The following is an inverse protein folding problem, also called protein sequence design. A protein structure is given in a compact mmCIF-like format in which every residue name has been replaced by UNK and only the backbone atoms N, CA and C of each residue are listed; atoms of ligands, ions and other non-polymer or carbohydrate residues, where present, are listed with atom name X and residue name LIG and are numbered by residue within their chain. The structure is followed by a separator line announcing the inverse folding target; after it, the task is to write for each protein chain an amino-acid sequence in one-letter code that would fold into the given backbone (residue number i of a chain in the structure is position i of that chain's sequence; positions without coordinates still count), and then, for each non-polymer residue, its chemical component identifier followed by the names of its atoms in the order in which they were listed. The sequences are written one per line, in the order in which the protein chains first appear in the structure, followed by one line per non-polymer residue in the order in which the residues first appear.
data_IF_339978178494
#
_entry.id   IF_339978178494
#
_cell.length_a   1.000
_cell.length_b   1.000
_cell.length_c   1.000
_cell.angle_alpha   90.00
_cell.angle_beta   90.00
_cell.angle_gamma   90.00
#
_symmetry.space_group_name_H-M   'P 1'
#
loop_
_entity.id
_entity.type
_entity.pdbx_description
1 polymer ?
#
# COMPACT_ATOMS: atom_id res chain seq x y z
N UNK A 1 0.06 11.36 32.07
CA UNK A 1 1.21 11.21 31.07
C UNK A 1 0.61 11.90 29.53
N UNK A 2 1.47 12.79 29.60
CA UNK A 2 1.01 13.35 28.34
C UNK A 2 1.22 12.37 26.88
N UNK A 3 0.69 11.94 26.19
CA UNK A 3 1.08 11.50 24.89
C UNK A 3 2.39 12.59 23.89
N UNK A 4 3.00 11.97 23.78
CA UNK A 4 4.15 12.77 22.81
C UNK A 4 3.15 12.61 21.57
N UNK A 5 3.63 13.95 20.87
CA UNK A 5 2.98 14.12 19.68
C UNK A 5 3.69 12.95 19.10
N UNK A 6 2.96 12.43 17.87
CA UNK A 6 3.15 11.31 17.04
C UNK A 6 4.81 11.70 16.44
N UNK A 7 4.87 13.11 15.79
CA UNK A 7 5.87 13.50 15.57
C UNK A 7 7.10 13.29 16.23
N UNK A 8 6.93 13.93 17.76
CA UNK A 8 8.29 13.91 18.52
C UNK A 8 9.03 12.33 18.64
N UNK A 9 7.61 11.14 18.52
CA UNK A 9 7.99 9.60 18.92
C UNK A 9 9.22 9.70 17.65
N UNK A 10 8.59 9.87 16.55
CA UNK A 10 9.44 9.39 15.64
C UNK A 10 10.98 10.58 14.81
N UNK A 11 11.41 11.48 15.60
CA UNK A 11 12.87 11.84 16.19
C UNK A 11 13.60 10.98 16.25
N UNK A 12 15.12 11.11 15.58
CA UNK A 12 16.02 10.34 15.51
C UNK A 12 15.62 8.60 14.91
N UNK A 13 14.50 8.28 14.62
CA UNK A 13 13.88 7.02 14.00
C UNK A 13 14.71 6.78 12.71
N UNK A 14 14.79 5.28 12.29
CA UNK A 14 15.53 5.05 11.10
C UNK A 14 14.20 3.91 10.73
N UNK A 15 13.60 4.40 9.14
CA UNK A 15 12.64 4.12 8.96
C UNK A 15 13.00 2.98 7.77
N UNK A 16 12.18 1.72 7.30
CA UNK A 16 12.54 1.67 6.00
C UNK A 16 10.91 1.30 5.24
N UNK A 17 11.24 1.40 4.07
CA UNK A 17 9.99 1.80 3.43
C UNK A 17 10.19 0.97 2.52
N UNK A 18 9.40 -0.25 1.94
CA UNK A 18 9.14 -0.98 0.66
C UNK A 18 8.18 -0.36 -0.15
N UNK A 19 7.88 -0.52 -1.47
CA UNK A 19 7.64 0.33 -2.16
C UNK A 19 7.09 1.68 -2.50
N UNK A 20 8.14 2.42 -2.37
CA UNK A 20 8.74 3.63 -2.26
C UNK A 20 8.49 4.30 -3.33
N UNK A 21 8.22 4.25 -4.66
CA UNK A 21 7.74 4.77 -5.57
C UNK A 21 6.33 4.57 -5.82
N UNK A 22 5.25 3.60 -4.76
CA UNK A 22 4.01 3.50 -4.85
C UNK A 22 3.34 4.99 -4.35
N UNK A 23 2.11 5.31 -4.86
CA UNK A 23 1.22 6.47 -4.58
C UNK A 23 1.10 6.74 -3.28
N UNK A 24 1.14 5.45 -2.30
CA UNK A 24 0.65 5.79 -1.03
C UNK A 24 1.98 6.13 0.04
N UNK A 25 3.21 5.16 -0.58
CA UNK A 25 4.02 5.01 0.02
C UNK A 25 4.92 6.92 -0.21
N UNK A 26 4.65 7.34 -1.49
CA UNK A 26 5.48 8.62 -2.00
C UNK A 26 4.36 9.28 -0.47
N UNK A 27 3.91 10.08 -0.50
CA UNK A 27 2.97 10.84 -0.16
C UNK A 27 3.46 10.45 1.72
N UNK A 28 3.82 9.06 2.48
CA UNK A 28 4.33 9.29 3.42
C UNK A 28 5.51 9.39 3.70
N UNK A 29 6.62 9.22 2.35
CA UNK A 29 7.73 10.05 2.70
C UNK A 29 7.98 11.26 2.41
N UNK A 30 6.88 12.16 1.79
CA UNK A 30 7.00 13.67 1.63
C UNK A 30 6.86 13.85 2.97
N UNK A 31 5.48 13.95 3.76
CA UNK A 31 4.81 14.00 4.89
C UNK A 31 6.12 13.60 6.15
N UNK A 32 6.93 12.52 6.20
CA UNK A 32 7.80 12.56 7.28
C UNK A 32 8.70 13.46 7.01
N UNK A 33 9.78 13.56 5.52
CA UNK A 33 10.52 14.60 5.46
C UNK A 33 9.86 15.97 5.63
N UNK A 34 8.61 16.23 5.71
CA UNK A 34 8.24 17.89 5.79
C UNK A 34 8.18 18.05 7.13
N UNK A 35 7.62 16.86 7.85
CA UNK A 35 7.21 17.71 9.33
C UNK A 35 7.90 17.08 10.42
N UNK A 36 9.16 16.16 10.09
CA UNK A 36 10.40 15.70 10.89
C UNK A 36 11.46 15.59 10.42
N UNK A 37 11.71 16.60 10.01
CA UNK A 37 12.94 17.10 9.62
C UNK A 37 14.42 16.42 10.70
N UNK A 38 14.18 15.79 11.84
CA UNK A 38 15.01 15.48 12.57
C UNK A 38 14.76 13.42 12.66
N UNK A 39 14.33 13.33 11.88
CA UNK A 39 13.94 11.96 11.32
C UNK A 39 15.62 11.34 11.12
N UNK A 40 16.02 10.54 11.72
CA UNK A 40 17.51 9.96 11.60
C UNK A 40 18.18 9.56 10.22
N UNK A 41 17.04 8.29 9.21
CA UNK A 41 17.25 8.35 7.96
C UNK A 41 16.16 7.37 7.90
N UNK A 42 15.91 7.69 6.51
CA UNK A 42 14.45 6.51 5.43
C UNK A 42 15.49 5.60 4.60
N UNK A 43 15.62 4.22 4.89
CA UNK A 43 15.89 3.49 4.09
C UNK A 43 14.42 2.81 2.32
N UNK A 44 14.60 3.29 1.77
CA UNK A 44 13.65 3.27 0.70
C UNK A 44 14.07 2.13 -0.36
N UNK A 45 13.12 0.92 -0.34
CA UNK A 45 13.36 -0.53 -1.43
C UNK A 45 12.98 0.42 -2.84
N UNK A 46 13.49 0.07 -3.74
CA UNK A 46 13.14 0.49 -4.91
C UNK A 46 13.85 -0.99 -6.01
N UNK A 47 12.51 -1.27 -6.54
CA UNK A 47 12.89 -2.39 -7.30
C UNK A 47 13.44 -1.87 -8.55
N UNK A 48 14.88 -2.26 -8.47
CA UNK A 48 15.77 -1.94 -9.68
C UNK A 48 16.32 -3.04 -10.13
N UNK A 49 17.66 -3.23 -11.41
CA UNK A 49 18.42 -4.33 -11.74
C UNK A 49 19.34 -3.56 -10.52
N UNK A 50 19.72 -2.42 -10.31
CA UNK A 50 21.14 -2.34 -9.58
C UNK A 50 20.44 -1.04 -9.08
N UNK A 51 21.80 0.16 -7.93
CA UNK A 51 21.49 1.06 -7.36
C UNK A 51 21.41 2.18 -8.52
N UNK A 52 22.14 2.06 -9.70
CA UNK A 52 21.63 3.36 -10.26
C UNK A 52 20.71 3.84 -10.84
N UNK A 53 19.96 2.15 -11.50
CA UNK A 53 18.22 2.42 -12.03
C UNK A 53 17.23 2.58 -10.61
N UNK A 54 18.15 1.88 -9.33
CA UNK A 54 17.14 2.76 -8.23
C UNK A 54 17.25 4.27 -8.02
N UNK A 55 17.92 4.68 -7.79
CA UNK A 55 18.87 5.74 -7.99
C UNK A 55 17.58 6.68 -8.82
N UNK A 56 17.79 6.41 -10.14
CA UNK A 56 17.33 7.23 -11.10
C UNK A 56 15.35 7.16 -11.33
N UNK A 57 14.96 6.37 -10.58
CA UNK A 57 13.31 5.83 -10.74
C UNK A 57 12.91 6.70 -9.30
N UNK A 58 14.49 6.44 -8.24
CA UNK A 58 13.17 7.43 -7.24
C UNK A 58 13.71 9.06 -7.88
N UNK A 59 14.88 9.41 -7.83
CA UNK A 59 14.55 10.38 -9.00
C UNK A 59 13.25 11.25 -9.45
N UNK A 60 13.08 10.63 -10.63
CA UNK A 60 11.66 10.65 -11.73
C UNK A 60 10.63 9.92 -11.13
N UNK A 61 10.44 9.12 -10.31
CA UNK A 61 9.11 8.68 -10.01
C UNK A 61 8.82 9.48 -8.84
N UNK A 62 9.55 9.89 -8.08
CA UNK A 62 9.65 10.83 -6.46
C UNK A 62 9.58 11.97 -6.32
N UNK A 63 11.37 12.17 -6.49
CA UNK A 63 11.57 13.88 -6.03
C UNK A 63 10.87 14.64 -7.36
N UNK A 64 10.95 14.15 -8.59
CA UNK A 64 10.60 15.07 -9.59
C UNK A 64 8.97 15.30 -9.59
N UNK A 65 8.22 14.33 -9.02
CA UNK A 65 6.96 15.07 -8.82
C UNK A 65 6.77 16.09 -8.29
N UNK A 66 5.43 16.57 -8.82
CA UNK A 66 4.71 17.84 -7.96
C UNK A 66 4.47 17.72 -6.53
N UNK A 67 4.36 16.46 -6.05
CA UNK A 67 3.83 16.33 -4.22
C UNK A 67 5.05 17.35 -3.73
N UNK A 68 6.23 16.50 -3.86
CA UNK A 68 7.85 17.37 -3.45
C UNK A 68 7.93 18.53 -3.39
N UNK A 69 6.82 19.01 -4.11
CA UNK A 69 6.98 21.01 -4.36
C UNK A 69 7.39 21.55 -3.01
N UNK A 70 6.84 21.11 -2.19
CA UNK A 70 6.73 21.88 -0.43
C UNK A 70 8.22 22.07 -0.05
N UNK A 71 8.79 20.46 0.20
CA UNK A 71 9.73 19.99 0.33
C UNK A 71 11.07 21.03 -0.27
N UNK A 72 11.03 20.90 -1.49
CA UNK A 72 11.83 21.97 -2.71
C UNK A 72 11.55 23.60 -2.29
N UNK A 73 10.19 23.42 -2.22
CA UNK A 73 10.45 25.13 -1.28
C UNK A 73 11.11 25.60 -0.01
N UNK A 74 10.87 24.53 0.61
CA UNK A 74 11.76 24.81 1.97
C UNK A 74 12.86 24.59 2.35
N UNK A 75 13.46 23.64 1.47
CA UNK A 75 14.96 23.56 1.50
C UNK A 75 15.55 24.01 0.29
N UNK A 76 15.11 24.75 -0.89
CA UNK A 76 15.72 25.28 -1.90
C UNK A 76 16.98 24.63 -2.44
N UNK A 77 18.18 25.77 -2.17
CA UNK A 77 19.37 25.01 -3.03
C UNK A 77 20.02 23.67 -2.02
N UNK A 78 19.37 23.71 -0.83
CA UNK A 78 20.12 22.91 0.35
C UNK A 78 19.55 21.14 -0.03
N UNK A 79 17.78 21.24 -1.07
CA UNK A 79 17.44 20.22 -1.16
C UNK A 79 18.33 18.82 -0.99
N UNK A 80 19.43 19.13 -2.39
CA UNK A 80 20.21 17.54 -2.55
C UNK A 80 20.98 17.20 -1.47
N UNK A 81 21.51 17.79 -0.44
CA UNK A 81 22.54 17.73 0.64
C UNK A 81 21.57 16.96 1.55
N UNK A 82 19.95 17.58 2.25
CA UNK A 82 19.47 17.36 2.62
C UNK A 82 18.75 15.69 2.42
N UNK A 83 18.45 15.79 1.14
CA UNK A 83 17.89 14.70 0.65
C UNK A 83 18.72 13.07 1.06
N UNK A 84 20.35 13.65 0.66
CA UNK A 84 21.43 12.82 0.58
C UNK A 84 21.54 12.33 2.33
N UNK A 85 21.55 13.37 3.02
CA UNK A 85 21.92 13.24 4.62
C UNK A 85 20.28 12.34 5.02
N UNK A 86 19.09 12.63 4.57
CA UNK A 86 18.13 11.50 5.20
C UNK A 86 17.59 10.69 4.62
N UNK A 87 18.10 9.89 3.23
CA UNK A 87 17.56 8.81 2.57
C UNK A 87 18.65 8.22 2.01
N UNK A 88 18.67 7.16 1.74
CA UNK A 88 19.32 6.21 1.06
C UNK A 88 18.14 4.80 0.66
N UNK A 89 18.55 5.08 -0.68
CA UNK A 89 17.46 4.05 -1.98
C UNK A 89 18.75 2.83 -1.94
N UNK A 90 17.21 2.11 -1.81
CA UNK A 90 18.34 0.27 -1.62
C UNK A 90 17.66 0.38 -3.42
N UNK A 91 18.68 -0.43 -3.91
CA UNK A 91 17.59 -1.16 -5.11
C UNK A 91 17.47 -2.72 -4.62
N UNK A 92 16.07 -3.17 -4.36
CA UNK A 92 15.86 -4.14 -4.02
C UNK A 92 14.15 -4.59 -4.14
N UNK A 93 13.67 -6.04 -4.55
CA UNK A 93 12.73 -6.35 -4.51
C UNK A 93 11.97 -7.43 -3.20
N UNK A 94 10.59 -6.84 -3.09
CA UNK A 94 10.28 -7.48 -1.59
C UNK A 94 10.13 -9.02 -2.24
N UNK A 95 9.72 -10.29 -3.13
CA UNK A 95 9.69 -10.81 -3.35
C UNK A 95 11.03 -11.74 -3.04
N UNK A 96 11.70 -11.34 -2.91
CA UNK A 96 12.96 -11.86 -2.21
C UNK A 96 13.55 -11.82 -0.84
N UNK A 97 14.11 -12.89 -0.46
CA UNK A 97 15.06 -12.63 0.70
C UNK A 97 15.83 -11.45 0.89
N UNK A 98 15.81 -10.61 1.78
CA UNK A 98 16.43 -9.70 2.34
C UNK A 98 16.62 -8.76 1.14
N UNK A 99 15.21 -8.55 0.56
CA UNK A 99 14.77 -7.49 -0.66
C UNK A 99 15.96 -7.73 -1.76
N UNK A 100 16.70 -9.17 -1.71
CA UNK A 100 17.91 -9.13 -2.64
C UNK A 100 19.07 -8.48 -2.62
N UNK A 101 19.15 -7.70 -1.54
CA UNK A 101 20.00 -7.00 -1.21
C UNK A 101 21.47 -7.77 -0.97
N UNK A 102 22.81 -7.77 -1.79
CA UNK A 102 23.80 -8.60 -2.19
C UNK A 102 24.85 -7.91 -1.22
N UNK A 103 24.98 -6.70 -0.93
CA UNK A 103 25.66 -5.95 0.25
C UNK A 103 25.58 -6.12 1.48
N UNK A 104 26.38 -7.25 1.70
CA UNK A 104 26.61 -7.34 3.28
C UNK A 104 26.86 -6.41 4.45
N UNK A 105 27.23 -5.19 4.23
CA UNK A 105 27.64 -4.25 4.70
C UNK A 105 26.43 -3.06 4.93
N UNK A 106 25.82 -3.14 3.53
CA UNK A 106 24.21 -2.50 3.69
C UNK A 106 23.61 -2.93 4.07
N UNK A 107 23.08 -4.54 4.42
CA UNK A 107 22.58 -5.39 5.03
C UNK A 107 22.37 -5.04 6.60
N UNK A 108 23.65 -4.90 6.83
CA UNK A 108 23.71 -5.19 8.72
C UNK A 108 23.74 -3.67 8.73
N UNK A 109 24.05 -3.29 8.08
CA UNK A 109 23.96 -1.51 8.57
C UNK A 109 21.95 -1.02 8.88
N UNK A 110 21.50 -1.57 7.49
CA UNK A 110 20.29 -1.78 8.03
C UNK A 110 19.56 -2.64 8.82
N UNK A 111 19.88 -3.71 9.24
CA UNK A 111 19.71 -4.09 10.27
C UNK A 111 19.89 -3.82 11.87
N UNK A 112 20.82 -3.05 12.12
CA UNK A 112 21.02 -2.26 13.15
C UNK A 112 20.71 -1.18 13.14
N UNK A 113 19.95 -0.62 12.48
CA UNK A 113 19.54 1.01 12.74
C UNK A 113 17.95 1.03 12.59
N UNK A 114 17.34 0.16 11.42
CA UNK A 114 15.91 0.42 11.43
C UNK A 114 14.86 -0.26 13.01
N UNK A 115 14.41 1.26 12.92
CA UNK A 115 13.02 0.92 14.41
C UNK A 115 11.90 0.81 13.78
N UNK A 116 11.82 0.95 12.49
CA UNK A 116 10.29 0.79 12.17
C UNK A 116 10.49 0.58 10.47
N UNK A 117 9.46 -0.52 9.96
CA UNK A 117 9.40 -0.68 8.69
C UNK A 117 7.64 -0.68 8.56
N UNK A 118 7.38 0.30 7.09
CA UNK A 118 6.39 0.64 6.49
C UNK A 118 6.66 -0.21 5.43
N UNK A 119 5.66 -1.40 5.12
CA UNK A 119 5.29 -2.34 3.94
C UNK A 119 4.27 -2.13 3.04
N UNK A 120 4.65 -1.44 2.33
CA UNK A 120 3.59 -0.53 1.33
C UNK A 120 3.86 -1.33 -0.07
N UNK A 121 5.09 -1.96 -0.11
CA UNK A 121 5.05 -2.78 -1.59
C UNK A 121 3.73 -3.47 -1.90
N UNK A 122 2.73 -3.56 -3.14
CA UNK A 122 2.16 -4.84 -3.02
C UNK A 122 1.70 -4.58 -4.54
N UNK A 123 1.25 -5.90 -5.36
CA UNK A 123 0.48 -5.80 -6.82
C UNK A 123 -0.74 -5.80 -6.44
N UNK A 124 -1.27 -4.38 -7.23
CA UNK A 124 -2.68 -3.65 -6.75
C UNK A 124 -3.39 -4.24 -8.01
N UNK A 125 -3.17 -4.66 -8.99
CA UNK A 125 -3.82 -5.49 -10.56
C UNK A 125 -4.49 -6.47 -9.89
N UNK A 126 -6.32 -6.43 -9.85
CA UNK A 126 -7.35 -7.57 -9.57
C UNK A 126 -6.97 -8.61 -10.14
N UNK A 127 -6.39 -8.72 -11.26
CA UNK A 127 -6.61 -9.80 -12.16
C UNK A 127 -4.89 -10.42 -12.31
N UNK A 128 -3.39 -9.92 -11.84
CA UNK A 128 -2.29 -10.16 -11.98
C UNK A 128 -2.01 -11.83 -11.89
N UNK A 129 -0.94 -12.27 -12.58
CA UNK A 129 -0.51 -13.49 -13.21
C UNK A 129 -0.14 -13.98 -11.36
N UNK A 130 -0.86 -15.16 -10.90
CA UNK A 130 -1.17 -16.13 -9.61
C UNK A 130 -0.08 -15.98 -9.08
N UNK A 131 1.28 -16.55 -10.14
CA UNK A 131 2.64 -17.15 -9.50
C UNK A 131 3.20 -15.54 -8.60
N UNK A 132 3.35 -14.55 -9.88
CA UNK A 132 3.88 -12.94 -9.46
C UNK A 132 2.95 -12.47 -7.95
N UNK A 133 1.76 -12.76 -8.43
CA UNK A 133 0.96 -12.17 -7.02
C UNK A 133 0.75 -13.07 -5.68
N UNK A 134 1.79 -14.26 -5.82
CA UNK A 134 2.11 -14.68 -3.96
C UNK A 134 3.14 -14.23 -3.88
N UNK A 135 4.16 -14.26 -5.05
CA UNK A 135 5.33 -13.58 -4.36
C UNK A 135 5.59 -12.70 -3.89
N UNK A 136 4.85 -11.98 -4.17
CA UNK A 136 4.63 -10.02 -4.26
C UNK A 136 4.04 -9.39 -2.49
N UNK A 137 2.37 -9.97 -2.78
CA UNK A 137 1.62 -9.74 -1.77
C UNK A 137 2.06 -10.82 -0.80
N UNK A 138 2.29 -12.18 -0.90
CA UNK A 138 1.91 -13.31 0.14
C UNK A 138 2.96 -13.45 0.64
N UNK A 139 4.17 -13.90 -0.51
CA UNK A 139 6.24 -14.17 0.19
C UNK A 139 6.96 -13.24 0.19
N UNK A 140 6.11 -11.91 -0.79
CA UNK A 140 6.99 -10.49 -0.02
C UNK A 140 6.17 -10.15 1.19
N UNK A 141 5.19 -10.57 2.14
CA UNK A 141 4.97 -10.19 3.31
C UNK A 141 6.10 -10.83 4.10
N UNK A 142 6.13 -12.48 4.14
CA UNK A 142 7.22 -13.24 4.61
C UNK A 142 8.26 -12.88 4.98
N UNK A 143 9.04 -12.33 3.69
CA UNK A 143 10.42 -11.86 3.54
C UNK A 143 11.10 -10.35 4.10
N UNK A 144 9.48 -9.34 4.15
CA UNK A 144 9.37 -8.36 5.03
C UNK A 144 9.92 -8.65 6.63
N UNK A 145 8.47 -9.85 7.17
CA UNK A 145 9.13 -10.18 8.83
C UNK A 145 10.21 -10.95 8.87
N UNK A 146 10.84 -11.57 7.93
CA UNK A 146 12.07 -12.54 8.33
C UNK A 146 13.20 -11.40 8.46
N UNK A 147 13.27 -10.11 7.92
CA UNK A 147 13.68 -9.22 7.44
C UNK A 147 13.90 -8.13 8.99
N UNK A 148 12.67 -8.21 9.53
CA UNK A 148 12.08 -7.12 10.69
C UNK A 148 12.96 -7.94 11.96
N UNK A 149 12.61 -9.77 11.85
CA UNK A 149 13.20 -10.56 12.84
C UNK A 149 14.70 -10.22 13.36
N UNK A 150 15.49 -10.11 11.89
CA UNK A 150 16.79 -9.92 11.83
C UNK A 150 17.06 -8.57 12.46
N UNK A 151 16.33 -7.56 12.50
CA UNK A 151 16.50 -6.30 13.22
C UNK A 151 17.11 -6.45 14.83
N UNK A 152 17.42 -5.32 15.59
CA UNK A 152 18.09 -5.50 16.28
C UNK A 152 17.01 -4.06 17.56
N UNK A 153 16.84 -3.51 17.05
CA UNK A 153 15.95 -2.45 17.46
C UNK A 153 14.53 -2.10 16.88
N UNK A 154 13.96 -3.36 16.21
CA UNK A 154 12.49 -3.28 15.90
C UNK A 154 11.65 -2.71 16.45
N UNK A 155 10.83 -2.06 16.14
CA UNK A 155 9.70 -1.40 16.93
C UNK A 155 8.55 -1.73 16.71
N UNK A 156 8.25 -1.37 15.35
CA UNK A 156 6.89 -1.24 14.43
C UNK A 156 6.95 -1.88 13.16
N UNK A 157 6.12 -2.83 13.19
CA UNK A 157 6.38 -3.66 11.48
C UNK A 157 4.94 -2.49 11.00
N UNK A 158 4.53 -1.72 9.82
CA UNK A 158 3.39 -1.25 10.01
C UNK A 158 3.18 -2.09 8.44
N UNK A 159 2.17 -3.07 8.02
CA UNK A 159 1.67 -3.35 6.75
C UNK A 159 0.48 -2.78 6.13
N UNK A 160 0.16 -2.49 4.64
CA UNK A 160 -0.42 -1.71 4.12
C UNK A 160 -1.08 -3.10 3.47
N UNK A 161 -2.53 -3.26 3.68
CA UNK A 161 -3.27 -4.87 3.19
C UNK A 161 -4.25 -3.65 2.82
N UNK A 162 -5.78 -4.07 2.60
CA UNK A 162 -6.94 -3.77 1.74
C UNK A 162 -8.10 -4.09 2.93
N UNK A 163 -9.21 -3.32 3.13
CA UNK A 163 -10.39 -3.88 3.93
C UNK A 163 -11.23 -4.69 2.57
N UNK A 164 -10.92 -5.11 1.69
CA UNK A 164 -11.82 -6.24 0.73
C UNK A 164 -11.15 -7.33 1.30
N UNK A 165 -10.23 -7.59 2.13
CA UNK A 165 -9.93 -8.87 2.25
C UNK A 165 -11.29 -9.86 2.92
N UNK A 166 -12.51 -8.68 3.68
CA UNK A 166 -12.98 -8.91 4.42
C UNK A 166 -14.30 -10.01 3.10
N UNK A 167 -13.99 -9.55 1.57
CA UNK A 167 -14.80 -10.10 0.69
C UNK A 167 -16.06 -9.40 0.46
N UNK A 168 -17.10 -9.50 0.01
CA UNK A 168 -18.67 -9.42 -0.33
C UNK A 168 -19.02 -9.17 1.40
N UNK A 169 -18.93 -9.15 2.75
CA UNK A 169 -19.32 -9.54 3.95
C UNK A 169 -20.51 -8.24 3.76
N UNK A 170 -21.97 -7.87 4.37
CA UNK A 170 -22.08 -6.62 4.37
C UNK A 170 -22.62 -6.49 6.03
N UNK A 171 -23.11 -5.50 6.48
CA UNK A 171 -23.14 -4.91 7.78
C UNK A 171 -21.95 -4.43 8.51
N UNK A 172 -21.83 -4.85 9.89
CA UNK A 172 -20.83 -4.51 10.71
C UNK A 172 -19.18 -5.94 10.44
N UNK A 173 -18.80 -5.02 10.34
CA UNK A 173 -16.85 -5.24 10.23
C UNK A 173 -16.33 -5.19 11.37
N UNK A 174 -16.08 -6.27 12.33
CA UNK A 174 -14.96 -5.77 13.06
C UNK A 174 -13.48 -6.36 12.39
N UNK A 175 -12.51 -5.14 13.25
CA UNK A 175 -10.85 -5.43 12.71
C UNK A 175 -10.37 -6.87 12.96
N UNK A 176 -11.21 -7.87 13.22
CA UNK A 176 -10.60 -8.51 13.72
C UNK A 176 -9.30 -9.42 12.81
N UNK A 177 -7.76 -9.97 13.11
CA UNK A 177 -7.24 -10.82 12.94
C UNK A 177 -8.03 -11.81 11.70
N UNK A 178 -7.17 -12.41 10.91
CA UNK A 178 -6.96 -13.64 10.03
C UNK A 178 -6.72 -14.45 10.44
N UNK A 179 -7.11 -15.50 10.79
CA UNK A 179 -6.07 -16.65 11.80
C UNK A 179 -5.28 -17.89 10.16
N UNK A 180 -4.40 -18.39 10.44
CA UNK A 180 -4.15 -19.47 9.31
C UNK A 180 -4.37 -20.12 8.77
N UNK A 181 -4.92 -20.31 7.58
CA UNK A 181 -6.04 -21.71 7.09
C UNK A 181 -7.25 -20.85 7.00
N UNK A 182 -7.62 -19.52 7.86
CA UNK A 182 -8.66 -19.18 7.59
C UNK A 182 -9.42 -19.05 6.34
N UNK A 183 -10.51 -19.39 5.75
CA UNK A 183 -11.32 -19.15 4.60
C UNK A 183 -12.52 -18.00 4.68
N UNK A 184 -13.30 -17.16 3.24
CA UNK A 184 -13.84 -16.84 3.72
C UNK A 184 -15.33 -17.05 3.54
N UNK A 185 -15.06 -18.76 2.43
CA UNK A 185 -16.35 -19.53 2.44
C UNK A 185 -16.45 -20.52 3.66
N UNK A 186 -15.65 -20.13 4.84
CA UNK A 186 -15.97 -21.25 6.07
C UNK A 186 -15.20 -22.20 6.23
N UNK A 187 -14.82 -22.91 5.66
CA UNK A 187 -14.27 -24.29 5.49
C UNK A 187 -12.76 -24.11 6.38
N UNK A 188 -12.11 -23.16 6.10
CA UNK A 188 -10.66 -22.95 7.15
C UNK A 188 -9.65 -23.96 6.98
N UNK A 189 -9.70 -24.76 5.77
CA UNK A 189 -8.63 -25.64 4.77
C UNK A 189 -7.62 -24.77 4.43
N UNK A 190 -7.09 -23.83 4.00
CA UNK A 190 -6.22 -22.91 2.95
C UNK A 190 -4.89 -23.23 3.58
N UNK A 191 -3.81 -23.78 2.87
CA UNK A 191 -2.91 -23.75 3.31
C UNK A 191 -2.03 -23.08 1.73
N UNK A 192 -1.55 -22.04 2.39
CA UNK A 192 -0.41 -20.81 2.07
C UNK A 192 0.98 -22.13 1.32
N UNK A 193 1.39 -23.00 2.05
CA UNK A 193 2.46 -23.95 0.91
C UNK A 193 1.94 -24.57 -0.62
N UNK A 194 0.94 -24.96 -0.15
CA UNK A 194 -0.16 -25.94 -1.70
C UNK A 194 -0.18 -25.13 -2.51
N UNK A 195 -0.98 -23.51 -2.00
CA UNK A 195 -1.51 -22.15 -3.26
C UNK A 195 -0.33 -22.27 -3.92
N UNK A 196 1.41 -22.18 -3.36
CA UNK A 196 2.65 -21.88 -3.85
C UNK A 196 2.67 -23.33 -4.89
N UNK A 197 2.50 -24.34 -4.57
CA UNK A 197 2.88 -25.30 -5.23
C UNK A 197 1.78 -25.90 -6.39
N UNK A 198 0.68 -25.20 -6.02
CA UNK A 198 -0.12 -25.32 -7.37
C UNK A 198 0.25 -24.00 -8.15
N UNK A 199 0.61 -22.71 -8.10
CA UNK A 199 0.84 -21.93 -8.91
C UNK A 199 2.51 -22.39 -9.91
N UNK A 200 3.30 -22.76 -8.99
CA UNK A 200 4.24 -23.36 -9.62
C UNK A 200 4.41 -25.04 -10.84
N UNK A 201 3.22 -25.54 -10.00
CA UNK A 201 3.30 -26.74 -11.26
C UNK A 201 2.30 -26.15 -12.12
N UNK A 202 1.12 -25.29 -12.04
CA UNK A 202 0.32 -24.95 -13.42
C UNK A 202 1.48 -24.35 -14.11
N UNK A 203 2.12 -23.24 -13.83
CA UNK A 203 3.60 -22.60 -14.21
C UNK A 203 4.30 -23.41 -15.06
N UNK A 204 4.86 -24.89 -14.68
CA UNK A 204 5.26 -26.22 -15.24
C UNK A 204 5.01 -26.30 -16.31
N UNK A 205 3.40 -26.58 -16.02
CA UNK A 205 2.57 -27.41 -17.07
C UNK A 205 2.30 -26.32 -18.26
N UNK A 206 1.86 -25.20 -18.37
CA UNK A 206 2.48 -24.42 -19.60
C UNK A 206 3.57 -23.87 -20.01
N UNK A 207 4.43 -24.47 -19.56
CA UNK A 207 6.07 -24.25 -20.00
C UNK A 207 6.23 -25.54 -20.64
N UNK A 208 5.83 -26.96 -20.20
CA UNK A 208 5.61 -27.63 -20.86
C UNK A 208 5.00 -28.03 -22.15
N UNK A 209 3.64 -27.15 -22.32
CA UNK A 209 2.86 -27.30 -23.28
C UNK A 209 4.04 -26.18 -24.83
N UNK A 210 4.89 -25.42 -24.33
CA UNK A 210 5.67 -24.35 -24.59
C UNK A 210 4.65 -23.28 -25.65
N UNK A 211 3.65 -22.75 -24.95
CA UNK A 211 2.57 -21.64 -24.90
C UNK A 211 3.30 -19.85 -24.64
N UNK A 212 3.09 -19.41 -25.79
CA UNK A 212 3.82 -18.16 -25.23
C UNK A 212 3.31 -17.54 -24.15
N UNK A 213 4.57 -16.34 -23.77
CA UNK A 213 4.24 -15.17 -22.43
C UNK A 213 2.91 -14.67 -22.55
N UNK A 214 2.08 -14.51 -23.47
CA UNK A 214 0.61 -13.97 -23.45
C UNK A 214 0.05 -14.98 -22.99
N UNK A 215 0.05 -16.24 -23.35
CA UNK A 215 -0.99 -17.06 -22.81
C UNK A 215 -1.02 -17.83 -21.68
N UNK A 216 0.48 -17.74 -21.46
CA UNK A 216 1.00 -18.21 -20.32
C UNK A 216 0.36 -17.01 -19.01
N UNK A 217 0.71 -15.88 -19.26
CA UNK A 217 -0.25 -14.45 -18.32
C UNK A 217 -1.43 -15.01 -18.05
N UNK A 218 -2.45 -14.81 -19.51
CA UNK A 218 -3.29 -15.42 -19.23
C UNK A 218 -4.08 -16.53 -18.59
N UNK A 219 -3.71 -17.68 -18.78
CA UNK A 219 -3.84 -18.49 -18.52
C UNK A 219 -3.51 -18.33 -16.72
N UNK A 220 -2.41 -18.09 -16.05
CA UNK A 220 -2.16 -17.66 -14.68
C UNK A 220 -3.01 -16.64 -14.12
N UNK A 221 -3.65 -15.54 -14.83
CA UNK A 221 -4.38 -15.02 -13.95
C UNK A 221 -6.12 -15.34 -13.80
N UNK A 222 -6.58 -16.52 -15.08
CA UNK A 222 -6.99 -17.17 -14.58
C UNK A 222 -7.38 -18.35 -13.55
N UNK A 223 -6.47 -18.66 -13.14
CA UNK A 223 -6.11 -19.61 -12.39
C UNK A 223 -5.77 -19.26 -10.66
N UNK A 224 -5.41 -18.08 -10.49
CA UNK A 224 -5.18 -16.86 -9.33
C UNK A 224 -6.58 -17.11 -9.28
N UNK A 225 -7.89 -16.53 -10.58
CA UNK A 225 -9.27 -15.91 -9.77
C UNK A 225 -10.29 -17.42 -9.22
N UNK A 226 -9.45 -18.37 -9.89
CA UNK A 226 -10.21 -19.85 -9.52
C UNK A 226 -9.96 -20.05 -7.84
N UNK A 227 -8.30 -19.80 -7.59
CA UNK A 227 -8.23 -20.26 -6.64
C UNK A 227 -8.60 -18.87 -5.62
N UNK A 228 -8.88 -17.75 -5.83
CA UNK A 228 -9.47 -16.97 -4.62
C UNK A 228 -11.01 -17.31 -4.47
N UNK A 229 -11.49 -17.86 -5.91
CA UNK A 229 -13.26 -17.77 -5.29
C UNK A 229 -13.43 -19.34 -4.95
N UNK A 230 -12.37 -20.02 -5.05
CA UNK A 230 -12.11 -21.49 -4.14
C UNK A 230 -12.33 -21.32 -2.77
N UNK A 231 -11.66 -20.21 -2.34
CA UNK A 231 -11.71 -20.05 -0.69
C UNK A 231 -12.73 -18.82 -0.77
N UNK A 232 -13.72 -18.57 -1.39
CA UNK A 232 -14.14 -17.36 -0.79
C UNK A 232 -14.20 -16.08 -1.28
N UNK A 233 -12.93 -15.73 -1.56
CA UNK A 233 -12.15 -14.45 -2.29
C UNK A 233 -12.77 -13.89 -3.65
N UNK A 234 -12.99 -12.60 -3.93
CA UNK A 234 -13.78 -12.01 -5.04
C UNK A 234 -12.56 -12.46 -6.47
N UNK A 235 -11.62 -12.19 -5.90
CA UNK A 235 -9.90 -11.47 -6.77
C UNK A 235 -8.71 -12.31 -6.43
N UNK A 236 -7.65 -12.40 -6.80
CA UNK A 236 -6.46 -12.63 -7.04
C UNK A 236 -5.47 -11.86 -5.56
N UNK A 237 -6.21 -10.30 -6.12
CA UNK A 237 -5.37 -9.27 -5.07
C UNK A 237 -5.38 -9.57 -3.76
N UNK A 238 -7.04 -9.35 -3.67
CA UNK A 238 -7.31 -9.73 -2.21
C UNK A 238 -7.07 -10.76 -1.53
N UNK A 239 -7.09 -12.06 -1.95
CA UNK A 239 -6.81 -13.30 -1.66
C UNK A 239 -5.41 -13.58 -1.78
N UNK A 240 -4.41 -13.00 -1.98
CA UNK A 240 -2.83 -12.76 -1.69
C UNK A 240 -2.74 -11.68 -1.07
N UNK A 241 -3.23 -10.86 -0.51
CA UNK A 241 -3.36 -9.58 0.41
C UNK A 241 -3.76 -10.20 1.55
N UNK A 242 -4.67 -11.39 2.29
CA UNK A 242 -5.64 -12.01 3.68
C UNK A 242 -4.06 -12.55 3.76
N UNK A 243 -3.82 -13.99 2.61
CA UNK A 243 -2.42 -15.04 2.78
C UNK A 243 -1.44 -14.21 3.54
N UNK A 244 -1.16 -12.91 2.78
CA UNK A 244 0.09 -12.09 3.64
C UNK A 244 -0.40 -11.49 5.01
N UNK A 245 -1.16 -11.14 5.38
CA UNK A 245 -1.88 -10.70 6.49
C UNK A 245 -1.56 -12.01 8.10
N UNK A 246 -1.83 -13.23 7.41
CA UNK A 246 -1.93 -14.62 8.09
C UNK A 246 -0.48 -14.64 8.41
N UNK A 247 0.49 -14.81 7.20
CA UNK A 247 2.32 -14.82 7.59
C UNK A 247 2.64 -14.18 8.22
N UNK A 248 2.52 -12.93 8.13
CA UNK A 248 2.42 -11.50 9.38
C UNK A 248 2.36 -11.96 10.86
N UNK A 249 1.07 -12.12 10.81
CA UNK A 249 0.63 -12.88 12.36
C UNK A 249 1.05 -13.53 13.05
N UNK A 250 1.12 -14.71 12.23
CA UNK A 250 2.27 -15.72 12.69
C UNK A 250 3.67 -15.62 12.96
N UNK A 251 4.12 -15.56 11.99
CA UNK A 251 5.54 -14.93 12.03
C UNK A 251 6.49 -14.63 12.40
N UNK A 252 6.00 -13.14 12.53
CA UNK A 252 6.64 -12.31 13.45
C UNK A 252 6.42 -12.26 14.70
N UNK A 253 7.97 -12.14 14.99
CA UNK A 253 8.24 -12.19 16.51
C UNK A 253 7.66 -11.10 17.44
N UNK A 254 6.91 -11.78 18.86
CA UNK A 254 6.05 -11.17 19.67
C UNK A 254 6.49 -10.21 20.59
N UNK A 255 7.40 -9.47 20.12
CA UNK A 255 8.23 -8.03 20.74
C UNK A 255 7.97 -6.94 20.21
N UNK A 256 8.02 -7.41 18.69
CA UNK A 256 7.73 -6.25 17.63
C UNK A 256 6.18 -6.21 17.55
N UNK A 257 5.86 -4.75 17.72
CA UNK A 257 4.35 -4.47 17.37
C UNK A 257 3.86 -4.57 15.71
N UNK A 258 2.60 -4.63 15.47
CA UNK A 258 2.02 -5.14 14.27
C UNK A 258 1.00 -4.22 14.40
N UNK A 259 0.83 -3.26 13.27
CA UNK A 259 0.03 -2.70 12.49
C UNK A 259 -0.40 -3.14 11.24
N UNK A 260 -1.80 -3.41 10.94
CA UNK A 260 -2.17 -3.70 9.79
C UNK A 260 -3.17 -2.91 9.75
N UNK A 261 -2.86 -1.54 8.13
CA UNK A 261 -4.09 -0.85 8.26
C UNK A 261 -4.74 -1.52 6.26
N UNK A 262 -5.41 -1.30 6.66
CA UNK A 262 -6.56 -1.96 5.42
C UNK A 262 -7.07 -1.02 4.99
N UNK A 263 -6.82 -0.19 4.39
CA UNK A 263 -7.58 1.09 3.36
C UNK A 263 -8.51 0.15 2.35
N UNK A 264 -9.27 1.06 1.96
CA UNK A 264 -10.21 1.30 0.91
C UNK A 264 -9.74 1.81 -0.30
N UNK A 265 -10.70 2.49 -0.96
CA UNK A 265 -9.62 3.42 -1.84
C UNK A 265 -9.17 4.72 -1.76
N UNK A 266 -7.90 4.74 -2.38
CA UNK A 266 -7.01 5.64 -2.15
C UNK A 266 -7.13 6.79 -3.00
N UNK A 267 -7.37 8.23 -2.67
CA UNK A 267 -7.74 8.99 -4.41
C UNK A 267 -6.43 10.40 -3.29
N UNK A 268 -6.84 11.22 -4.44
CA UNK A 268 -6.39 12.92 -4.25
C UNK A 268 -6.42 13.07 -3.04
N UNK A 269 -4.84 13.55 -2.34
CA UNK A 269 -4.64 14.65 -1.19
C UNK A 269 -6.16 15.63 -0.84
N UNK A 270 -6.91 15.57 0.08
CA UNK A 270 -7.67 16.66 0.46
C UNK A 270 -7.08 17.94 0.66
N UNK A 271 -6.41 18.24 1.28
CA UNK A 271 -5.32 18.98 2.67
C UNK A 271 -3.57 19.51 2.25
N UNK A 272 -3.28 17.99 2.59
CA UNK A 272 -1.44 17.88 2.88
C UNK A 272 -1.19 17.06 1.40
N UNK A 273 0.29 16.99 1.16
CA UNK A 273 0.87 18.57 1.67
C UNK A 273 0.55 19.86 0.68
N UNK A 274 -0.27 19.91 -0.31
CA UNK A 274 -1.50 20.52 -0.89
C UNK A 274 -2.60 20.09 -1.62
N UNK A 275 -3.99 20.34 -1.72
CA UNK A 275 -5.13 19.78 -2.32
C UNK A 275 -4.86 18.97 -3.61
N UNK A 276 -5.62 18.22 -3.93
CA UNK A 276 -5.79 17.43 -5.50
C UNK A 276 -4.74 16.85 -5.79
N UNK A 277 -3.35 16.74 -5.07
CA UNK A 277 -2.02 15.42 -5.75
C UNK A 277 -3.01 14.39 -5.92
N UNK A 278 -2.53 13.94 -7.14
CA UNK A 278 -2.87 12.18 -7.19
C UNK A 278 -1.93 11.72 -8.76
N UNK A 279 -2.16 10.63 -8.55
CA UNK A 279 -0.60 9.80 -9.41
C UNK A 279 -1.89 8.19 -10.35
N UNK A 280 -1.66 9.08 -11.67
CA UNK A 280 -2.19 8.22 -12.59
C UNK A 280 -3.87 7.89 -12.46
N UNK A 281 -4.94 7.65 -12.80
CA UNK A 281 -6.05 6.83 -12.87
C UNK A 281 -6.64 5.53 -11.84
N UNK A 282 -7.10 5.97 -10.78
CA UNK A 282 -7.35 5.05 -9.46
C UNK A 282 -9.12 4.70 -10.30
N UNK A 283 -9.29 3.70 -9.58
CA UNK A 283 -11.25 2.93 -9.41
C UNK A 283 -11.64 3.67 -9.87
N UNK A 284 -12.44 4.73 -9.05
CA UNK A 284 -13.64 5.29 -9.35
C UNK A 284 -13.04 7.02 -10.96
N UNK A 285 -12.04 6.87 -10.44
CA UNK A 285 -11.28 8.07 -11.68
C UNK A 285 -11.55 7.70 -13.17
N UNK A 286 -11.61 6.10 -13.05
CA UNK A 286 -12.01 5.72 -14.39
C UNK A 286 -13.38 5.97 -15.47
N UNK A 287 -14.00 6.24 -13.86
CA UNK A 287 -15.68 6.15 -14.29
C UNK A 287 -15.54 7.90 -14.34
N UNK A 288 -14.87 8.64 -13.55
CA UNK A 288 -15.13 9.94 -13.83
C UNK A 288 -14.80 10.45 -15.39
N UNK A 289 -13.47 10.08 -15.74
CA UNK A 289 -12.68 10.56 -16.99
C UNK A 289 -13.43 10.12 -18.13
N UNK A 290 -14.32 8.59 -17.80
CA UNK A 290 -15.29 8.08 -19.11
C UNK A 290 -16.36 9.02 -19.21
N UNK A 291 -16.80 9.62 -17.91
CA UNK A 291 -18.19 10.71 -17.99
C UNK A 291 -17.47 11.94 -18.50
N UNK A 292 -16.55 12.22 -18.00
CA UNK A 292 -16.05 13.61 -18.54
C UNK A 292 -15.83 13.75 -20.00
N UNK A 293 -15.10 12.69 -20.61
CA UNK A 293 -14.94 12.31 -22.03
C UNK A 293 -16.19 12.50 -22.54
N UNK A 294 -17.57 12.21 -22.16
CA UNK A 294 -18.69 12.03 -23.04
C UNK A 294 -19.97 13.14 -23.16
N UNK A 295 -18.85 14.11 -23.15
CA UNK A 295 -19.93 15.82 -23.20
C UNK A 295 -20.25 16.40 -21.69
N UNK A 296 -20.33 17.72 -22.06
CA UNK A 296 -20.51 18.11 -20.44
C UNK A 296 -21.56 18.74 -19.69
N UNK A 297 -22.73 17.80 -20.15
CA UNK A 297 -24.39 18.81 -19.55
C UNK A 297 -24.84 16.80 -18.51
N UNK A 298 -24.40 15.71 -18.90
CA UNK A 298 -24.51 14.77 -18.44
C UNK A 298 -23.93 14.23 -16.60
N UNK A 299 -22.85 15.38 -17.15
CA UNK A 299 -21.86 14.98 -15.87
C UNK A 299 -22.20 15.10 -14.84
N UNK A 300 -22.74 16.74 -14.36
CA UNK A 300 -23.31 17.24 -13.34
C UNK A 300 -24.70 16.49 -12.49
N UNK A 301 -25.56 16.01 -14.03
CA UNK A 301 -26.45 14.98 -13.24
C UNK A 301 -26.17 13.88 -12.53
N UNK A 302 -25.24 13.16 -13.44
CA UNK A 302 -24.67 11.50 -12.77
C UNK A 302 -23.68 11.92 -11.59
N UNK A 303 -22.97 12.79 -11.82
CA UNK A 303 -22.39 12.76 -10.34
C UNK A 303 -23.12 13.05 -9.29
N UNK A 304 -23.56 13.98 -9.29
CA UNK A 304 -24.61 14.63 -8.65
C UNK A 304 -25.77 13.45 -8.15
N UNK A 305 -26.49 12.57 -8.65
CA UNK A 305 -26.59 10.98 -8.67
C UNK A 305 -26.01 9.89 -7.94
N UNK A 306 -24.26 10.00 -8.42
CA UNK A 306 -23.71 9.15 -7.42
C UNK A 306 -23.38 9.59 -6.23
N UNK A 307 -23.26 11.25 -6.03
CA UNK A 307 -22.28 12.03 -4.71
C UNK A 307 -24.09 12.08 -3.92
N UNK A 308 -24.84 12.04 -4.39
CA UNK A 308 -26.01 11.08 -3.63
C UNK A 308 -26.80 10.31 -2.79
N UNK A 309 -25.71 9.18 -2.78
CA UNK A 309 -26.00 8.31 -2.54
C UNK A 309 -24.13 7.96 -1.72
N UNK A 310 -24.40 8.89 -0.58
CA UNK A 310 -23.47 8.75 0.75
C UNK A 310 -24.34 7.89 1.30
N UNK A 311 -23.60 6.69 1.63
CA UNK A 311 -24.60 5.64 2.62
C UNK A 311 -23.24 5.27 3.77
N UNK A 312 -23.12 6.23 5.07
CA UNK A 312 -22.53 5.79 6.18
C UNK A 312 -23.12 5.22 7.51
N UNK A 313 -24.01 4.15 6.88
CA UNK A 313 -24.66 3.60 8.40
C UNK A 313 -23.80 2.31 8.72
N UNK A 314 -23.51 2.31 8.20
CA UNK A 314 -22.29 1.20 8.98
C UNK A 314 -21.40 1.56 9.77
N UNK A 315 -20.94 2.58 9.07
CA UNK A 315 -19.56 3.73 9.79
C UNK A 315 -19.81 4.49 11.24
N UNK A 316 -21.42 5.03 10.91
CA UNK A 316 -22.25 5.97 11.91
C UNK A 316 -22.54 4.51 13.41
N UNK A 317 -22.65 3.37 12.59
CA UNK A 317 -22.73 1.83 13.30
C UNK A 317 -21.32 1.73 14.50
N UNK A 318 -20.40 1.62 13.41
CA UNK A 318 -19.62 1.43 13.82
C UNK A 318 -18.36 2.16 15.29
N UNK A 319 -19.02 3.54 15.07
CA UNK A 319 -18.73 4.82 15.68
C UNK A 319 -19.62 4.87 16.80
N UNK A 320 -21.23 4.59 17.02
CA UNK A 320 -21.47 4.45 18.25
C UNK A 320 -21.01 3.38 19.06
N UNK A 321 -20.42 2.01 18.42
CA UNK A 321 -19.91 1.20 19.25
C UNK A 321 -18.74 1.29 19.76
N UNK A 322 -17.77 2.63 19.46
CA UNK A 322 -16.55 2.86 19.53
C UNK A 322 -16.54 3.36 21.38
N UNK A 323 -15.64 3.37 22.21
CA UNK A 323 -15.70 3.55 23.29
C UNK A 323 -14.94 5.72 23.42
N UNK A 324 -15.37 6.30 24.47
CA UNK A 324 -14.60 7.68 24.40
C UNK A 324 -13.35 7.70 24.14
N UNK A 325 -12.72 6.97 24.67
CA UNK A 325 -11.50 6.87 24.52
C UNK A 325 -10.99 6.88 22.87
N UNK A 326 -11.35 5.85 22.44
CA UNK A 326 -11.15 5.59 21.00
C UNK A 326 -11.50 6.65 19.92
N UNK A 327 -12.80 7.19 20.03
CA UNK A 327 -13.33 8.43 19.56
C UNK A 327 -12.41 9.55 19.49
N UNK A 328 -12.03 9.66 20.92
CA UNK A 328 -11.03 11.02 21.05
C UNK A 328 -9.38 10.95 19.68
N UNK A 329 -9.15 9.47 19.81
CA UNK A 329 -7.81 8.80 19.54
C UNK A 329 -8.04 8.85 17.99
N UNK A 330 -8.85 8.04 17.25
CA UNK A 330 -9.32 7.55 16.18
C UNK A 330 -10.25 8.25 15.69
N UNK A 331 -10.65 9.66 15.85
CA UNK A 331 -12.19 10.05 15.46
C UNK A 331 -11.63 10.31 14.15
N UNK A 332 -13.29 9.75 13.64
CA UNK A 332 -13.60 9.82 12.31
C UNK A 332 -15.09 9.71 11.93
N UNK A 333 -15.25 11.09 11.67
CA UNK A 333 -16.61 11.41 10.69
C UNK A 333 -16.31 12.10 9.66
N UNK A 334 -17.12 11.23 8.33
CA UNK A 334 -17.21 11.52 7.48
C UNK A 334 -17.83 12.61 7.20
N UNK A 335 -18.77 13.07 7.65
CA UNK A 335 -19.05 14.53 7.68
C UNK A 335 -18.47 15.92 8.26
N UNK A 336 -17.04 15.50 8.70
CA UNK A 336 -15.54 16.19 8.53
C UNK A 336 -15.70 16.51 7.03
N UNK A 337 -15.99 15.84 5.80
CA UNK A 337 -15.39 16.80 4.87
C UNK A 337 -16.73 16.93 4.13
N UNK A 338 -16.57 18.66 3.34
CA UNK A 338 -17.29 19.14 2.33
C UNK A 338 -16.75 18.23 1.40
N UNK A 339 -17.84 16.64 1.12
CA UNK A 339 -17.97 15.95 -0.18
C UNK A 339 -18.14 16.75 -1.44
N UNK A 340 -18.95 17.41 -1.08
CA UNK A 340 -19.09 18.27 -2.84
C UNK A 340 -18.05 18.82 -3.24
N UNK A 341 -17.48 20.19 -2.61
CA UNK A 341 -16.62 20.46 -2.64
C UNK A 341 -15.03 19.28 -2.85
N UNK A 342 -15.02 18.75 -2.12
CA UNK A 342 -13.80 18.00 -2.28
C UNK A 342 -14.24 17.02 -3.43
N UNK A 343 -15.07 16.67 -4.32
CA UNK A 343 -15.08 15.80 -5.57
C UNK A 343 -14.82 17.01 -6.53
N UNK A 344 -15.79 18.30 -6.41
CA UNK A 344 -15.54 19.45 -7.41
C UNK A 344 -14.75 20.05 -7.40
N UNK A 345 -13.97 21.07 -6.44
CA UNK A 345 -13.08 21.58 -6.94
C UNK A 345 -11.83 21.17 -6.16
N UNK A 346 -11.50 20.31 -5.69
CA UNK A 346 -10.05 19.11 -5.26
C UNK A 346 -10.05 18.42 -6.30
N UNK A 347 -10.54 17.45 -5.99
CA UNK A 347 -10.03 15.60 -6.74
C UNK A 347 -10.41 15.61 -8.30
N UNK A 348 -11.60 16.42 -8.79
CA UNK A 348 -11.95 16.65 -10.39
C UNK A 348 -10.68 17.50 -10.66
N UNK A 349 -10.42 18.92 -10.62
CA UNK A 349 -9.57 19.08 -10.85
C UNK A 349 -8.24 18.71 -10.72
N UNK A 350 -8.15 18.03 -9.97
CA UNK A 350 -6.62 17.67 -9.71
C UNK A 350 -6.14 16.43 -10.29
N UNK A 351 -7.52 15.40 -10.66
CA UNK A 351 -7.43 14.36 -12.03
C UNK A 351 -7.32 15.25 -13.06
N UNK A 352 -7.76 15.83 -13.64
CA UNK A 352 -7.30 16.99 -14.22
C UNK A 352 -6.02 17.04 -14.52
N UNK A 353 -5.58 17.63 -13.80
CA UNK A 353 -4.32 18.62 -13.62
C UNK A 353 -3.42 17.30 -13.50
N UNK A 354 -3.28 15.89 -13.00
CA UNK A 354 -2.30 15.70 -12.58
C UNK A 354 -2.65 14.22 -13.74
N UNK A 355 -3.36 13.46 -13.62
CA UNK A 355 -3.51 12.29 -14.03
C UNK A 355 -4.01 12.16 -15.96
N UNK A 356 -5.20 12.90 -16.25
CA UNK A 356 -5.43 12.89 -17.60
C UNK A 356 -4.22 13.98 -18.43
N UNK A 357 -3.43 15.03 -17.94
CA UNK A 357 -2.65 15.89 -18.76
C UNK A 357 -1.31 15.30 -19.34
N UNK A 358 -1.06 14.26 -17.95
CA UNK A 358 0.56 13.14 -18.23
C UNK A 358 0.20 12.38 -19.80
#
# INVERSE_FOLDING_TARGET
MEMESIIESLENMTILVTGATGFLAKIFVEKILRVQPNIKKLFLIVRASDTKMALHRFQSEVIDKELFRVIKEIYGKNLHTFISEKITVVAGDVSMENFGVTDFDLLNEMRRQVDVLINSAANTKFDERYDIALEINTFGSKHVYNFADQCFNMKLLLHVSTAYISGEKSGIILERPFKMGETLNGKNDLNIREEQNAAQERLGQLDAEKLDEEAISCAMKDFGIQRAKLHGWPNTYVFTKAMGEMLLLEGLRKDVSLVILRPTIITSTYKEPFPGWIEGIKTIDGYIVAFGKAKFHTFSLILSKYLTFYDDTNLSKLRSMANLSEMDTFYFDPKSLNWEDYFMNIHIPGLVKYAIKQ
#
